data_IF_669349542340
#
_entry.id   IF_669349542340
#
_cell.length_a   1.000
_cell.length_b   1.000
_cell.length_c   1.000
_cell.angle_alpha   90.00
_cell.angle_beta   90.00
_cell.angle_gamma   90.00
#
_symmetry.space_group_name_H-M   'P 1'
#
loop_
_entity.id
_entity.type
_entity.pdbx_description
1 polymer ?
#
# COMPACT_ATOMS: atom_id res chain seq x y z
N UNK A 1 5.69 12.21 7.84
CA UNK A 1 6.10 11.96 8.71
C UNK A 1 5.88 11.46 10.07
N UNK A 2 5.22 12.33 10.43
CA UNK A 2 4.84 13.36 12.65
C UNK A 2 4.60 11.86 12.87
N UNK A 3 3.99 11.14 12.21
CA UNK A 3 2.91 10.07 12.68
C UNK A 3 4.00 9.26 13.74
N UNK A 4 5.33 8.61 12.83
CA UNK A 4 6.18 7.23 13.56
C UNK A 4 6.99 8.10 14.94
N UNK A 5 7.28 9.73 15.15
CA UNK A 5 8.06 9.90 16.10
C UNK A 5 7.49 10.04 17.29
N UNK A 6 5.70 9.82 17.92
CA UNK A 6 5.15 9.56 18.94
C UNK A 6 5.03 8.05 19.61
N UNK A 7 5.07 7.13 18.51
CA UNK A 7 5.11 5.69 19.16
C UNK A 7 6.29 4.96 19.60
N UNK A 8 7.74 5.65 19.49
CA UNK A 8 8.70 4.84 19.74
C UNK A 8 9.14 5.79 21.01
N UNK A 9 9.33 6.87 21.73
CA UNK A 9 9.62 7.44 22.79
C UNK A 9 9.26 6.73 23.98
N UNK A 10 8.61 5.79 24.19
CA UNK A 10 8.53 5.02 25.75
C UNK A 10 9.44 3.57 25.22
N UNK A 11 10.28 3.44 24.46
CA UNK A 11 11.62 2.36 24.49
C UNK A 11 12.97 2.94 24.56
N UNK A 12 13.50 4.48 24.42
CA UNK A 12 14.70 4.71 24.59
C UNK A 12 15.46 4.86 23.21
N UNK A 13 14.52 4.79 22.17
CA UNK A 13 15.15 4.23 20.68
C UNK A 13 15.03 6.02 20.30
N UNK A 14 15.78 6.80 19.51
CA UNK A 14 15.82 7.53 18.22
C UNK A 14 15.15 6.98 17.10
N UNK A 15 14.26 7.79 16.87
CA UNK A 15 13.82 7.24 15.31
C UNK A 15 14.03 8.00 14.31
N UNK A 16 14.43 7.99 13.27
CA UNK A 16 14.07 8.69 11.96
C UNK A 16 13.63 8.27 10.71
N UNK A 17 12.46 9.18 10.27
CA UNK A 17 11.96 8.75 9.05
C UNK A 17 12.77 9.05 8.08
N UNK A 18 13.11 7.95 6.64
CA UNK A 18 13.67 8.81 5.22
C UNK A 18 12.35 7.95 4.43
N UNK A 19 12.33 8.83 3.58
CA UNK A 19 11.66 8.55 1.67
C UNK A 19 12.29 8.10 1.21
N UNK A 20 12.24 6.77 0.12
CA UNK A 20 13.26 5.97 -0.44
C UNK A 20 12.72 6.42 -1.81
N UNK A 21 11.43 6.77 -1.65
CA UNK A 21 10.36 6.15 -3.16
C UNK A 21 9.85 7.91 -3.35
N UNK A 22 9.94 8.19 -4.82
CA UNK A 22 8.68 9.15 -5.10
C UNK A 22 7.92 8.83 -5.36
N UNK A 23 6.63 9.41 -4.78
CA UNK A 23 5.11 8.52 -4.99
C UNK A 23 4.70 9.77 -5.71
N UNK A 24 4.43 10.04 -6.63
CA UNK A 24 3.32 10.44 -7.93
C UNK A 24 1.80 9.94 -8.67
N UNK A 25 0.51 11.08 -8.47
CA UNK A 25 -0.01 10.67 -9.53
C UNK A 25 0.38 10.60 -10.51
N UNK A 26 -1.19 9.61 -11.57
CA UNK A 26 -0.72 9.55 -12.46
C UNK A 26 -2.20 9.85 -13.74
N UNK A 27 -2.65 10.28 -14.54
CA UNK A 27 -3.63 10.26 -15.04
C UNK A 27 -4.03 9.11 -15.39
N UNK A 28 -5.65 8.96 -15.15
CA UNK A 28 -6.47 7.93 -15.21
C UNK A 28 -7.75 8.24 -15.68
N UNK A 29 -8.59 7.38 -16.17
CA UNK A 29 -9.97 7.70 -16.75
C UNK A 29 -10.71 6.41 -16.25
N UNK A 30 -12.25 6.18 -15.60
CA UNK A 30 -12.81 5.58 -15.18
C UNK A 30 -14.27 5.40 -16.55
N UNK A 31 -14.16 4.37 -16.46
CA UNK A 31 -15.09 3.89 -17.70
C UNK A 31 -15.83 3.31 -17.26
N UNK A 32 -17.44 3.64 -16.65
CA UNK A 32 -18.56 3.02 -16.29
C UNK A 32 -18.73 3.17 -14.81
N UNK A 33 -19.26 2.48 -14.37
CA UNK A 33 -20.13 2.05 -12.51
C UNK A 33 -19.38 0.80 -12.50
N UNK A 34 -19.04 0.94 -11.34
CA UNK A 34 -18.11 -0.08 -10.82
C UNK A 34 -19.44 -0.38 -9.64
N UNK A 35 -19.46 -1.85 -8.67
CA UNK A 35 -20.36 -2.30 -8.13
C UNK A 35 -18.95 -2.33 -6.62
N UNK A 36 -17.63 -2.69 -7.07
CA UNK A 36 -16.68 -2.33 -5.90
C UNK A 36 -15.73 -1.45 -5.95
N UNK A 37 -14.89 -0.72 -5.20
CA UNK A 37 -13.72 -0.17 -4.98
C UNK A 37 -12.74 -0.74 -4.38
N UNK A 38 -11.59 -1.38 -4.16
CA UNK A 38 -10.80 -2.24 -3.49
C UNK A 38 -9.59 -1.73 -3.74
N UNK A 39 -9.59 -0.69 -2.56
CA UNK A 39 -7.76 -0.37 -2.01
C UNK A 39 -6.88 -0.74 -1.68
N UNK A 40 -5.75 -1.48 -2.11
CA UNK A 40 -4.60 -2.29 -1.73
C UNK A 40 -3.10 -1.52 -0.51
N UNK A 41 -3.57 0.07 -0.90
CA UNK A 41 -2.60 0.70 -0.31
C UNK A 41 -3.37 2.47 0.18
N UNK A 42 -2.83 2.82 0.62
CA UNK A 42 -3.04 4.65 1.15
C UNK A 42 -3.08 5.35 0.19
N UNK A 43 -1.89 5.42 -0.61
CA UNK A 43 -1.22 6.04 -2.08
C UNK A 43 -2.80 5.81 -2.81
N UNK A 44 -3.24 4.67 -2.97
CA UNK A 44 -3.96 4.12 -4.27
C UNK A 44 -5.09 4.98 -3.52
N UNK A 45 -5.80 4.92 -1.93
CA UNK A 45 -6.90 6.13 -2.05
C UNK A 45 -6.49 7.38 -1.89
N UNK A 46 -5.54 8.26 -1.62
CA UNK A 46 -5.29 8.92 -1.65
C UNK A 46 -5.18 9.96 -3.17
N UNK A 47 -4.02 9.36 -4.42
CA UNK A 47 -4.47 9.31 -5.66
C UNK A 47 -5.81 9.32 -6.44
N UNK A 48 -6.38 8.48 -6.27
CA UNK A 48 -7.98 8.26 -6.48
C UNK A 48 -8.51 8.64 -6.33
N UNK A 49 -9.13 9.56 -4.67
CA UNK A 49 -9.79 10.87 -4.44
C UNK A 49 -9.31 12.09 -4.36
N UNK A 50 -8.14 12.59 -4.99
CA UNK A 50 -8.09 13.60 -5.34
C UNK A 50 -8.64 13.98 -6.59
N UNK A 51 -9.05 12.91 -7.44
CA UNK A 51 -9.69 13.28 -8.78
C UNK A 51 -11.06 12.92 -8.20
N UNK A 52 -11.39 12.08 -7.86
CA UNK A 52 -13.13 11.55 -7.96
C UNK A 52 -13.31 11.31 -6.63
N UNK A 53 -14.78 12.07 -6.71
CA UNK A 53 -15.74 12.10 -6.01
C UNK A 53 -16.64 11.46 -5.90
N UNK A 54 -17.58 10.82 -5.05
CA UNK A 54 -18.57 10.43 -5.08
C UNK A 54 -19.78 11.11 -3.95
N UNK A 55 -21.32 11.06 -4.36
CA UNK A 55 -21.99 11.55 -3.14
C UNK A 55 -22.47 10.01 -2.80
N UNK A 56 -23.36 10.00 -1.59
CA UNK A 56 -23.50 8.56 -1.00
C UNK A 56 -23.81 7.89 -1.61
N UNK A 57 -25.07 8.40 -2.53
CA UNK A 57 -26.28 7.51 -3.46
C UNK A 57 -25.62 6.84 -4.33
N UNK A 58 -24.48 7.35 -4.63
CA UNK A 58 -23.25 6.82 -6.06
C UNK A 58 -22.06 6.21 -5.82
N UNK A 59 -22.15 6.04 -4.57
CA UNK A 59 -20.55 5.55 -4.26
C UNK A 59 -21.13 4.21 -4.49
N UNK A 60 -19.75 3.22 -5.08
CA UNK A 60 -19.52 2.20 -4.73
C UNK A 60 -19.03 1.56 -3.88
N UNK A 61 -19.20 -0.01 -3.83
CA UNK A 61 -19.22 -0.51 -2.17
C UNK A 61 -17.53 -0.41 -1.90
N UNK A 62 -16.95 -0.28 -0.92
CA UNK A 62 -15.46 0.22 -0.59
C UNK A 62 -15.05 -0.75 0.14
N UNK A 63 -14.05 -1.50 -0.49
CA UNK A 63 -12.77 -2.46 0.40
C UNK A 63 -11.60 -2.10 0.63
N UNK A 64 -10.97 -2.24 1.80
CA UNK A 64 -9.87 -2.24 2.18
C UNK A 64 -8.73 -3.15 2.25
N UNK A 65 -7.67 -3.34 2.11
CA UNK A 65 -6.95 -4.57 2.40
C UNK A 65 -6.42 -4.56 3.98
N UNK A 66 -6.49 -3.75 4.66
CA UNK A 66 -5.91 -3.90 5.91
C UNK A 66 -7.01 -2.45 6.39
N UNK A 67 -6.91 -2.66 8.29
CA UNK A 67 -6.93 -1.39 8.75
C UNK A 67 -6.52 0.23 8.39
N UNK A 68 -5.36 0.32 7.83
CA UNK A 68 -4.48 1.21 7.89
C UNK A 68 -5.44 1.92 6.76
N UNK A 69 -5.43 1.41 5.90
CA UNK A 69 -6.08 1.37 4.54
C UNK A 69 -7.44 2.38 4.62
N UNK A 70 -8.11 1.53 5.66
CA UNK A 70 -9.61 1.87 5.87
C UNK A 70 -9.67 2.88 6.45
N UNK A 71 -8.98 3.36 7.52
CA UNK A 71 -8.49 4.39 8.39
C UNK A 71 -8.61 5.64 7.21
N UNK A 72 -7.25 5.69 6.29
CA UNK A 72 -7.56 6.69 5.22
C UNK A 72 -8.84 6.95 4.51
N UNK A 73 -9.65 5.75 4.07
CA UNK A 73 -10.74 5.88 3.20
C UNK A 73 -11.60 7.01 4.10
N UNK A 74 -11.90 5.69 5.63
CA UNK A 74 -12.62 6.74 6.47
C UNK A 74 -12.73 7.98 7.19
N UNK A 75 -11.48 8.40 6.77
CA UNK A 75 -11.03 9.59 7.45
C UNK A 75 -11.33 10.52 6.10
N UNK A 76 -11.63 10.55 4.88
CA UNK A 76 -12.25 11.05 3.68
C UNK A 76 -13.82 10.81 3.44
N UNK A 77 -14.35 10.47 4.77
CA UNK A 77 -15.46 10.54 4.58
C UNK A 77 -16.81 9.31 4.15
N UNK A 78 -15.96 8.45 3.60
CA UNK A 78 -16.26 7.10 2.71
C UNK A 78 -16.50 5.91 4.28
N UNK A 79 -17.57 5.13 4.04
CA UNK A 79 -17.77 4.12 4.82
C UNK A 79 -16.99 2.83 3.69
N UNK A 80 -16.73 1.95 5.12
CA UNK A 80 -15.69 0.73 4.15
C UNK A 80 -16.38 -0.63 4.67
N UNK A 81 -17.09 -0.93 3.01
CA UNK A 81 -18.01 -2.46 3.58
C UNK A 81 -17.12 -3.65 4.04
N UNK A 82 -15.80 -4.17 3.96
CA UNK A 82 -14.97 -5.02 3.53
C UNK A 82 -14.01 -3.97 4.31
N UNK A 83 -13.01 -4.88 5.30
CA UNK A 83 -11.92 -4.48 5.79
C UNK A 83 -10.93 -5.94 6.13
N UNK A 84 -9.81 -6.33 5.91
CA UNK A 84 -8.87 -7.60 5.66
C UNK A 84 -8.34 -7.27 7.19
N UNK A 85 -8.01 -8.28 7.47
CA UNK A 85 -7.77 -7.94 8.80
C UNK A 85 -6.11 -9.36 8.57
N UNK A 86 -5.83 -9.73 7.43
CA UNK A 86 -4.97 -10.92 7.57
C UNK A 86 -3.61 -9.64 7.12
N UNK A 87 -2.22 -10.17 7.77
CA UNK A 87 -0.95 -9.49 6.94
C UNK A 87 -0.68 -10.07 5.56
N UNK A 88 -1.33 -10.91 5.22
CA UNK A 88 -1.08 -11.61 3.99
C UNK A 88 -2.12 -10.52 2.59
N UNK A 89 -1.53 -10.22 1.82
CA UNK A 89 -2.82 -9.49 1.02
C UNK A 89 -3.65 -11.36 -0.09
N UNK A 90 -2.67 -12.50 -0.13
CA UNK A 90 -3.51 -13.32 -0.93
C UNK A 90 -4.66 -13.82 0.30
N UNK A 91 -4.69 -13.88 1.56
CA UNK A 91 -5.63 -13.71 2.12
C UNK A 91 -7.10 -13.47 2.21
N UNK A 92 -6.34 -12.21 2.61
CA UNK A 92 -7.94 -11.12 2.34
C UNK A 92 -8.09 -10.77 0.83
N UNK A 93 -7.49 -11.20 -0.17
CA UNK A 93 -8.01 -11.33 -1.43
C UNK A 93 -8.88 -12.56 -2.08
N UNK A 94 -8.56 -13.60 -1.26
CA UNK A 94 -9.49 -14.81 -1.14
C UNK A 94 -10.95 -14.71 -0.25
N UNK A 95 -10.63 -14.05 1.09
CA UNK A 95 -11.54 -13.71 1.74
C UNK A 95 -12.96 -12.51 1.20
N UNK A 96 -12.22 -11.26 0.45
CA UNK A 96 -13.30 -10.82 -0.37
C UNK A 96 -13.91 -10.92 -1.71
N UNK A 97 -13.44 -12.40 -2.04
CA UNK A 97 -13.39 -12.87 -3.13
C UNK A 97 -15.03 -13.76 -2.95
N UNK A 98 -14.78 -13.88 -1.68
CA UNK A 98 -16.43 -14.65 -1.65
C UNK A 98 -17.37 -14.02 -1.83
N UNK A 99 -17.27 -12.60 -1.41
CA UNK A 99 -18.04 -11.32 -1.23
C UNK A 99 -18.21 -10.39 -2.39
N UNK A 100 -17.69 -10.24 -3.66
CA UNK A 100 -17.01 -9.23 -4.33
C UNK A 100 -18.09 -9.98 -5.32
N UNK A 101 -18.87 -9.16 -6.51
CA UNK A 101 -19.57 -9.33 -7.41
C UNK A 101 -19.27 -8.18 -7.85
N UNK A 102 -19.84 -8.25 -9.31
CA UNK A 102 -20.19 -7.49 -10.90
C UNK A 102 -18.81 -6.72 -11.14
N UNK A 103 -18.82 -5.51 -11.25
CA UNK A 103 -17.48 -4.93 -11.42
C UNK A 103 -16.67 -4.58 -10.11
N UNK A 104 -15.36 -4.94 -10.68
CA UNK A 104 -14.08 -4.26 -9.55
C UNK A 104 -12.97 -3.28 -9.72
N UNK A 105 -13.27 -2.16 -9.16
CA UNK A 105 -11.79 -1.14 -9.96
C UNK A 105 -10.89 -1.29 -8.58
N UNK A 106 -9.82 -1.64 -9.07
CA UNK A 106 -8.48 -1.83 -7.98
C UNK A 106 -7.88 -0.64 -8.32
N UNK A 107 -8.00 0.68 -7.84
CA UNK A 107 -6.93 2.00 -7.49
C UNK A 107 -5.73 1.42 -6.90
N UNK A 108 -4.76 1.41 -8.08
CA UNK A 108 -3.55 0.63 -7.69
C UNK A 108 -1.98 1.72 -8.07
N UNK A 109 -1.08 1.20 -7.83
CA UNK A 109 0.53 1.55 -8.60
C UNK A 109 0.49 1.10 -9.83
N UNK A 110 1.37 1.81 -10.57
CA UNK A 110 1.30 1.34 -12.53
C UNK A 110 2.00 -0.06 -12.30
N UNK A 111 2.82 -0.72 -11.21
CA UNK A 111 4.30 -1.97 -11.12
C UNK A 111 2.99 -2.61 -9.87
N UNK A 112 1.72 -2.84 -9.80
CA UNK A 112 1.05 -3.75 -9.18
C UNK A 112 1.46 -5.00 -9.60
N UNK A 113 1.23 -6.05 -8.32
CA UNK A 113 1.48 -7.01 -8.30
C UNK A 113 0.93 -8.20 -8.97
N UNK A 114 -0.80 -7.45 -8.87
CA UNK A 114 -1.95 -8.28 -9.97
C UNK A 114 -2.52 -9.56 -8.52
N UNK A 115 -2.53 -9.01 -7.04
CA UNK A 115 -2.32 -10.28 -6.34
C UNK A 115 -3.74 -10.62 -6.02
N UNK A 116 -4.57 -9.19 -6.25
CA UNK A 116 -5.98 -9.16 -6.01
C UNK A 116 -6.92 -10.26 -7.12
N UNK A 117 -6.78 -9.53 -8.35
CA UNK A 117 -7.06 -10.26 -10.04
C UNK A 117 -7.08 -11.72 -9.48
N UNK A 118 -6.12 -12.17 -9.06
CA UNK A 118 -6.17 -13.91 -8.99
C UNK A 118 -7.33 -14.64 -8.39
N UNK A 119 -7.84 -13.89 -7.32
CA UNK A 119 -8.91 -14.10 -6.53
C UNK A 119 -10.31 -13.12 -7.34
N UNK A 120 -9.99 -12.78 -7.75
CA UNK A 120 -11.65 -12.04 -8.41
C UNK A 120 -11.79 -12.63 -9.80
N UNK A 121 -11.60 -13.62 -10.35
CA UNK A 121 -12.04 -14.05 -11.74
C UNK A 121 -13.20 -14.20 -11.91
N UNK A 122 -13.76 -14.22 -11.42
CA UNK A 122 -15.04 -14.44 -11.46
C UNK A 122 -16.08 -13.09 -11.45
N UNK A 123 -15.83 -11.90 -11.17
CA UNK A 123 -15.68 -10.38 -11.54
C UNK A 123 -14.89 -9.59 -12.55
N UNK A 124 -15.88 -8.71 -13.27
CA UNK A 124 -15.24 -7.88 -14.10
C UNK A 124 -14.14 -7.30 -13.30
N UNK A 125 -12.76 -7.43 -13.56
CA UNK A 125 -11.53 -6.99 -12.80
C UNK A 125 -11.01 -5.23 -13.51
N UNK A 126 -11.15 -4.38 -13.15
CA UNK A 126 -10.03 -2.81 -13.89
C UNK A 126 -9.20 -2.62 -12.51
N UNK A 127 -7.91 -3.21 -13.25
CA UNK A 127 -6.93 -2.76 -12.73
C UNK A 127 -6.40 -1.11 -13.13
N UNK A 128 -6.48 -0.30 -12.07
CA UNK A 128 -6.18 1.20 -12.62
C UNK A 128 -5.36 1.66 -11.62
N UNK A 129 -4.14 2.30 -12.47
CA UNK A 129 -2.91 2.63 -12.04
C UNK A 129 -3.61 4.17 -11.93
N UNK A 130 -3.56 4.43 -10.47
CA UNK A 130 -3.62 6.18 -10.20
C UNK A 130 -2.52 6.86 -9.43
N UNK A 131 -1.30 6.05 -9.16
CA UNK A 131 0.25 6.62 -9.05
C UNK A 131 1.35 5.59 -9.48
N UNK A 132 2.19 6.41 -9.67
CA UNK A 132 3.90 5.75 -9.55
C UNK A 132 4.26 5.90 -8.19
N UNK A 133 5.42 4.90 -8.45
CA UNK A 133 6.49 5.04 -7.51
C UNK A 133 7.63 4.65 -8.02
N UNK A 134 8.92 5.66 -7.57
CA UNK A 134 9.90 5.20 -8.60
C UNK A 134 10.92 5.28 -7.06
N UNK A 135 12.23 4.84 -7.00
CA UNK A 135 13.00 5.00 -6.55
C UNK A 135 13.76 6.15 -6.77
N UNK A 136 14.05 7.10 -5.30
CA UNK A 136 15.46 8.23 -5.61
C UNK A 136 16.05 8.26 -5.88
N UNK A 137 16.87 8.50 -6.98
CA UNK A 137 18.13 8.52 -7.28
C UNK A 137 19.40 8.45 -6.21
N UNK A 138 18.98 9.32 -5.18
CA UNK A 138 20.07 9.87 -3.96
C UNK A 138 19.06 9.23 -3.28
N UNK A 139 19.37 7.86 -2.92
CA UNK A 139 19.48 7.61 -1.38
C UNK A 139 20.68 7.40 -0.48
N UNK A 140 20.29 8.36 0.45
CA UNK A 140 21.52 8.61 1.08
C UNK A 140 21.54 7.15 2.56
N UNK A 141 23.13 6.99 2.91
CA UNK A 141 23.57 5.92 3.45
C UNK A 141 22.90 6.15 5.24
N UNK A 142 22.26 5.33 6.14
CA UNK A 142 21.78 5.56 7.41
C UNK A 142 23.02 4.80 8.16
N UNK A 143 23.76 5.26 9.22
CA UNK A 143 24.21 4.59 10.40
C UNK A 143 23.49 4.07 11.56
N UNK A 144 22.35 4.55 11.27
CA UNK A 144 21.60 3.58 12.33
C UNK A 144 22.10 2.41 13.09
N UNK A 145 21.34 1.69 13.87
CA UNK A 145 21.93 0.52 14.19
C UNK A 145 20.69 -0.81 13.93
N UNK A 146 19.39 -0.22 13.44
CA UNK A 146 18.26 -0.94 13.14
C UNK A 146 17.48 -0.04 12.12
N UNK A 147 17.32 -0.54 10.81
CA UNK A 147 16.64 -0.32 10.07
C UNK A 147 15.90 -1.15 9.22
N UNK A 148 14.34 -0.16 9.56
CA UNK A 148 13.26 -0.72 9.67
C UNK A 148 12.16 -0.32 7.92
N UNK A 149 12.29 -1.51 7.43
CA UNK A 149 11.88 -1.57 5.91
C UNK A 149 10.38 -1.60 6.04
N UNK A 150 9.59 -1.02 5.34
CA UNK A 150 8.07 -1.01 5.52
C UNK A 150 7.56 -1.65 4.07
N UNK A 151 8.41 -1.73 3.36
CA UNK A 151 7.86 -2.26 1.63
C UNK A 151 8.95 -2.96 1.47
N UNK A 152 8.36 -3.75 0.23
CA UNK A 152 9.77 -4.53 -0.91
C UNK A 152 10.53 -3.57 -1.58
N UNK A 153 9.63 -2.30 -1.99
CA UNK A 153 10.82 -1.74 -2.64
C UNK A 153 11.24 -0.48 -1.59
N UNK A 154 10.80 0.08 -0.69
CA UNK A 154 11.99 0.57 0.26
C UNK A 154 13.24 -0.41 0.30
N UNK A 155 13.14 -1.72 1.03
CA UNK A 155 14.35 -2.51 1.24
C UNK A 155 15.12 -2.45 0.34
N UNK A 156 14.69 -2.59 -1.58
CA UNK A 156 15.68 -2.87 -2.55
C UNK A 156 16.15 -1.68 -2.67
N UNK A 157 15.58 -0.88 -2.49
CA UNK A 157 15.78 0.56 -2.83
C UNK A 157 16.92 1.14 -2.30
N UNK A 158 17.26 0.68 -0.72
CA UNK A 158 18.09 0.81 0.14
C UNK A 158 19.27 -0.44 -0.38
N UNK A 159 19.17 -1.26 -0.15
CA UNK A 159 19.78 -2.21 -0.39
C UNK A 159 21.12 -2.64 -1.24
N UNK A 160 20.22 -2.26 -2.48
CA UNK A 160 21.37 -1.96 -4.16
C UNK A 160 22.34 -1.23 -3.86
N UNK A 161 21.76 -0.31 -3.21
CA UNK A 161 22.81 1.19 -3.17
C UNK A 161 23.82 0.80 -2.00
N UNK A 162 23.72 0.15 -0.84
CA UNK A 162 24.33 0.25 0.56
C UNK A 162 24.52 -1.00 1.30
N UNK A 163 25.51 -1.27 1.45
CA UNK A 163 26.27 -2.23 1.75
C UNK A 163 25.97 -2.19 3.61
N UNK A 164 26.00 -3.49 3.81
CA UNK A 164 25.41 -3.28 5.68
C UNK A 164 26.57 -3.57 6.72
N UNK A 165 26.59 -2.80 7.48
CA UNK A 165 27.57 -2.79 8.51
C UNK A 165 27.15 -4.32 8.97
N UNK A 166 28.26 -5.36 9.85
CA UNK A 166 27.86 -6.54 10.21
C UNK A 166 26.96 -5.90 11.67
N UNK A 167 27.31 -4.99 12.30
CA UNK A 167 26.24 -4.39 13.93
C UNK A 167 24.80 -4.04 13.17
N UNK A 168 24.35 -4.12 12.20
CA UNK A 168 23.20 -2.80 11.82
C UNK A 168 22.30 -4.62 11.68
N UNK A 169 21.55 -4.05 12.46
CA UNK A 169 19.82 -4.99 12.29
C UNK A 169 19.05 -4.61 11.02
N UNK A 170 18.28 -5.49 10.54
CA UNK A 170 17.18 -5.18 9.81
C UNK A 170 15.86 -6.00 10.24
N UNK A 171 14.87 -4.59 10.14
CA UNK A 171 13.65 -5.28 10.14
C UNK A 171 12.62 -5.32 9.35
N UNK A 172 11.78 -5.94 8.99
CA UNK A 172 10.62 -5.89 7.87
C UNK A 172 9.47 -6.12 8.61
N UNK A 173 8.20 -5.27 8.48
CA UNK A 173 7.33 -5.05 8.54
C UNK A 173 6.39 -6.07 8.72
N UNK A 174 6.52 -6.93 7.23
CA UNK A 174 5.42 -8.13 6.61
C UNK A 174 6.12 -8.77 5.74
N UNK A 175 5.62 -9.75 5.80
CA UNK A 175 6.50 -11.10 5.03
C UNK A 175 6.49 -11.15 3.54
N UNK A 176 5.67 -9.82 2.42
CA UNK A 176 6.45 -9.34 1.23
C UNK A 176 7.70 -9.06 1.29
N UNK A 177 8.10 -8.04 2.67
CA UNK A 177 9.33 -6.93 2.69
C UNK A 177 10.14 -8.10 3.08
N UNK A 178 10.28 -8.98 3.98
CA UNK A 178 10.99 -9.78 4.96
C UNK A 178 11.63 -10.90 3.12
N UNK A 179 10.88 -11.44 2.18
CA UNK A 179 10.80 -12.04 1.50
C UNK A 179 11.82 -11.32 0.33
N UNK A 180 11.75 -10.01 -0.08
CA UNK A 180 12.40 -8.96 -0.51
C UNK A 180 14.02 -9.30 -0.39
N UNK A 181 13.96 -8.42 1.42
CA UNK A 181 15.29 -8.64 1.76
C UNK A 181 16.02 -9.89 1.70
N UNK A 182 15.22 -11.58 1.93
CA UNK A 182 16.17 -12.79 1.79
C UNK A 182 16.47 -12.62 0.01
N UNK A 183 16.21 -11.71 -0.13
CA UNK A 183 16.47 -12.26 -1.92
C UNK A 183 17.33 -10.94 -2.53
N UNK A 184 17.88 -10.42 -1.73
CA UNK A 184 18.72 -9.33 -2.04
C UNK A 184 20.13 -9.88 -1.45
#
# INVERSE_FOLDING_TARGET
SDYYHSFFFFFCFEVEGKTLLNIHGVDFEISGQADWLFFTSRNGVKHYFEKIKYSKENCPKIGAVNSGTASSIKALGYEVEFEGTSAYTNITAEEFGQIAKGKVILPQAVHARGVMEKSLGHCEVVSLAVYNNTILENVEYSDADILVFTSPLNAESYLQKHSLKLSQQLISIGPSTQTAIESL
#
